data_IF_272266938131
#
_entry.id   IF_272266938131
#
_cell.length_a   1.000
_cell.length_b   1.000
_cell.length_c   1.000
_cell.angle_alpha   90.00
_cell.angle_beta   90.00
_cell.angle_gamma   90.00
#
_symmetry.space_group_name_H-M   'P 1'
#
loop_
_entity.id
_entity.type
_entity.pdbx_description
1 polymer ?
#
# COMPACT_ATOMS: atom_id res chain seq x y z
N UNK A 1 69.15 30.66 6.24
CA UNK A 1 69.33 31.21 7.56
C UNK A 1 67.07 31.32 7.82
N UNK A 2 66.91 30.24 8.41
CA UNK A 2 66.19 30.57 9.20
C UNK A 2 65.38 30.17 10.67
N UNK A 3 65.51 31.02 11.75
CA UNK A 3 65.10 30.29 12.97
C UNK A 3 63.66 29.75 12.84
N UNK A 4 64.11 28.62 13.64
CA UNK A 4 63.07 27.89 14.56
C UNK A 4 62.82 28.30 16.20
N UNK A 5 62.13 29.00 16.55
CA UNK A 5 61.53 29.53 17.70
C UNK A 5 60.77 27.78 17.98
N UNK A 6 60.83 26.96 19.28
CA UNK A 6 59.85 26.28 19.86
C UNK A 6 60.00 26.59 20.91
N UNK A 7 58.54 26.95 21.37
CA UNK A 7 57.96 27.29 22.34
C UNK A 7 57.34 26.28 23.42
N UNK A 8 57.82 25.70 24.35
CA UNK A 8 57.58 24.90 25.06
C UNK A 8 56.35 25.02 26.32
N UNK A 9 55.12 25.03 26.28
CA UNK A 9 54.30 25.12 27.38
C UNK A 9 54.09 24.27 27.54
N UNK A 10 54.17 23.68 29.01
CA UNK A 10 53.93 23.52 30.44
C UNK A 10 52.38 23.37 30.48
N UNK A 11 51.75 21.62 30.66
CA UNK A 11 50.99 21.49 31.17
C UNK A 11 50.51 21.06 32.39
N UNK A 12 50.15 22.11 32.94
CA UNK A 12 49.43 22.28 34.29
C UNK A 12 47.97 21.54 34.09
N UNK A 13 47.50 20.71 35.26
CA UNK A 13 46.51 20.08 34.61
C UNK A 13 44.66 20.78 35.30
N UNK A 14 44.29 20.97 34.03
CA UNK A 14 42.38 21.14 34.49
C UNK A 14 42.36 19.94 35.09
N UNK A 15 41.59 20.39 35.97
CA UNK A 15 40.36 19.06 36.88
C UNK A 15 39.13 19.10 35.51
N UNK A 16 38.78 17.60 35.57
CA UNK A 16 37.86 17.08 34.41
C UNK A 16 36.66 17.89 35.06
N UNK A 17 35.48 18.32 34.16
CA UNK A 17 34.15 18.93 34.38
C UNK A 17 33.39 18.36 34.75
N UNK A 18 33.88 16.81 34.56
CA UNK A 18 32.47 15.94 35.60
C UNK A 18 32.38 16.04 37.17
N UNK A 19 33.09 17.01 38.01
CA UNK A 19 33.05 17.40 39.43
C UNK A 19 32.20 18.25 39.61
N UNK A 20 31.63 19.12 38.97
CA UNK A 20 31.15 20.57 39.25
C UNK A 20 29.49 19.78 39.17
N UNK A 21 29.46 19.77 40.86
CA UNK A 21 27.69 18.98 41.04
C UNK A 21 26.67 20.45 40.67
N UNK A 22 26.04 19.95 40.01
CA UNK A 22 24.79 21.04 39.78
C UNK A 22 24.05 21.38 41.13
N UNK A 23 24.65 22.72 41.71
CA UNK A 23 23.55 23.08 43.01
C UNK A 23 22.15 23.37 42.83
N UNK A 24 21.36 23.74 41.40
CA UNK A 24 20.14 23.53 41.44
C UNK A 24 19.38 22.02 41.13
N UNK A 25 20.44 20.55 41.23
CA UNK A 25 19.78 19.51 40.95
C UNK A 25 18.82 19.20 42.66
N UNK A 26 17.66 19.61 42.14
CA UNK A 26 16.37 18.61 43.70
C UNK A 26 16.96 17.24 43.24
N UNK A 27 17.03 16.57 44.51
CA UNK A 27 17.16 15.02 44.68
C UNK A 27 15.45 15.02 44.42
N UNK A 28 15.11 14.22 43.49
CA UNK A 28 13.94 13.19 43.41
C UNK A 28 13.86 12.49 44.25
N UNK A 29 12.70 13.14 45.09
CA UNK A 29 11.73 12.43 46.13
C UNK A 29 11.49 11.05 45.54
N UNK A 30 12.25 9.58 45.57
CA UNK A 30 11.83 8.45 44.83
C UNK A 30 10.47 8.48 46.27
N UNK A 31 9.74 8.58 45.54
CA UNK A 31 8.04 8.21 46.08
C UNK A 31 8.40 6.26 46.45
N UNK A 32 7.64 5.69 47.17
CA UNK A 32 7.62 4.68 47.78
C UNK A 32 6.11 4.37 47.44
N UNK A 33 6.48 2.87 45.97
CA UNK A 33 5.45 2.36 45.37
C UNK A 33 6.21 1.65 44.09
N UNK A 34 5.69 0.84 43.68
CA UNK A 34 5.86 -0.06 42.49
C UNK A 34 5.79 0.65 40.89
N UNK A 35 6.45 1.20 40.64
CA UNK A 35 5.93 1.92 39.57
C UNK A 35 5.20 1.23 38.50
N UNK A 36 4.16 0.80 37.80
CA UNK A 36 3.19 0.31 37.04
C UNK A 36 3.85 1.06 35.95
N UNK A 37 4.25 0.67 34.67
CA UNK A 37 4.47 1.85 33.77
C UNK A 37 2.88 2.25 33.30
N UNK A 38 2.51 3.40 32.85
CA UNK A 38 1.51 3.97 32.72
C UNK A 38 0.93 3.88 31.02
N UNK A 39 2.26 3.50 30.55
CA UNK A 39 1.73 3.34 29.18
C UNK A 39 1.26 1.60 29.21
N UNK A 40 0.33 1.53 29.47
CA UNK A 40 -0.49 -0.22 29.23
C UNK A 40 0.00 -0.19 27.69
N UNK A 41 0.66 -1.20 27.43
CA UNK A 41 0.60 -2.06 26.82
C UNK A 41 1.11 -1.91 25.39
N UNK A 42 1.99 -1.52 24.84
CA UNK A 42 2.15 -1.09 23.33
C UNK A 42 2.43 -2.44 23.04
N UNK A 43 1.36 -2.82 22.27
CA UNK A 43 0.94 -4.39 21.91
C UNK A 43 2.75 -4.76 21.28
N UNK A 44 3.41 -5.46 22.24
CA UNK A 44 4.78 -6.11 21.88
C UNK A 44 4.71 -6.24 20.17
N UNK A 45 5.75 -6.36 19.79
CA UNK A 45 5.76 -7.45 18.25
C UNK A 45 6.48 -8.58 18.41
N UNK A 46 5.65 -9.13 19.80
CA UNK A 46 5.75 -10.50 19.83
C UNK A 46 4.98 -11.39 19.75
N UNK A 47 5.11 -12.67 19.66
CA UNK A 47 3.64 -13.79 19.19
C UNK A 47 3.07 -13.99 20.02
N UNK A 48 1.81 -13.66 20.76
CA UNK A 48 0.96 -13.93 21.59
C UNK A 48 0.61 -15.58 21.54
N UNK A 49 0.85 -15.88 22.70
CA UNK A 49 1.48 -17.77 23.04
C UNK A 49 -0.30 -18.18 22.77
N UNK A 50 -1.46 -17.11 22.99
CA UNK A 50 -2.74 -17.82 23.02
C UNK A 50 -3.53 -18.21 21.50
N UNK A 51 -2.98 -16.78 20.61
CA UNK A 51 -3.10 -16.57 19.83
C UNK A 51 -2.55 -17.46 18.68
N UNK A 52 -1.03 -17.85 18.90
CA UNK A 52 -0.33 -19.19 18.60
C UNK A 52 -0.82 -20.08 18.68
N UNK A 53 -1.31 -20.47 19.81
CA UNK A 53 -2.12 -21.95 20.15
C UNK A 53 -3.42 -22.45 18.88
N UNK A 54 -3.85 -21.58 18.59
CA UNK A 54 -4.93 -21.27 17.91
C UNK A 54 -4.65 -21.93 16.16
N UNK A 55 -4.96 -22.28 16.02
CA UNK A 55 -4.62 -22.94 13.89
C UNK A 55 -5.70 -22.35 13.54
N UNK A 56 -4.52 -21.46 12.42
CA UNK A 56 -4.86 -20.37 11.42
C UNK A 56 -5.97 -21.16 10.49
N UNK A 57 -7.46 -20.40 10.14
CA UNK A 57 -8.56 -21.02 9.93
C UNK A 57 -8.33 -20.58 8.26
N UNK A 58 -7.94 -21.07 7.23
CA UNK A 58 -8.25 -20.63 5.99
C UNK A 58 -9.43 -21.28 4.86
N UNK A 59 -10.30 -20.13 4.45
CA UNK A 59 -10.99 -21.10 3.06
C UNK A 59 -10.26 -21.69 2.27
N UNK A 60 -11.13 -22.66 1.84
CA UNK A 60 -10.63 -23.25 0.65
C UNK A 60 -10.26 -22.45 -0.80
N UNK A 61 -8.96 -22.58 -1.00
CA UNK A 61 -8.71 -21.54 -2.45
C UNK A 61 -9.75 -21.40 -3.80
N UNK A 62 -10.13 -20.34 -3.51
CA UNK A 62 -10.97 -19.81 -4.64
C UNK A 62 -10.10 -19.15 -5.76
N UNK A 63 -10.90 -19.77 -7.10
CA UNK A 63 -10.13 -19.42 -8.52
C UNK A 63 -11.12 -18.27 -8.76
N UNK A 64 -10.45 -16.78 -8.59
CA UNK A 64 -11.00 -15.38 -9.00
C UNK A 64 -10.19 -15.21 -11.00
N UNK A 65 -11.61 -14.91 -11.83
CA UNK A 65 -11.28 -14.74 -12.96
C UNK A 65 -10.77 -13.58 -13.43
N UNK A 66 -10.89 -12.38 -12.76
CA UNK A 66 -10.14 -11.10 -12.80
C UNK A 66 -9.64 -10.47 -11.69
N UNK A 67 -8.67 -9.51 -12.02
CA UNK A 67 -8.31 -8.73 -10.76
C UNK A 67 -8.56 -7.29 -11.56
N UNK A 68 -9.55 -6.41 -11.05
CA UNK A 68 -10.32 -5.40 -11.52
C UNK A 68 -10.19 -4.16 -11.11
N UNK A 69 -9.06 -4.47 -10.13
CA UNK A 69 -9.31 -2.37 -9.02
C UNK A 69 -7.82 -2.98 -8.46
N UNK A 70 -7.10 -1.49 -8.38
CA UNK A 70 -5.70 -2.13 -7.61
C UNK A 70 -5.44 -3.01 -6.28
N UNK A 71 -6.31 -3.17 -5.84
CA UNK A 71 -6.38 -3.92 -4.72
C UNK A 71 -6.87 -5.71 -4.67
N UNK A 72 -7.34 -5.57 -6.10
CA UNK A 72 -8.19 -6.88 -6.81
C UNK A 72 -9.24 -6.74 -6.65
N UNK A 73 -10.37 -6.22 -6.10
CA UNK A 73 -11.77 -5.54 -6.13
C UNK A 73 -12.47 -4.30 -5.62
N UNK A 74 -13.51 -3.91 -5.18
CA UNK A 74 -13.68 -3.21 -4.84
C UNK A 74 -13.60 -2.10 -3.57
N UNK A 75 -13.39 -3.52 -2.93
CA UNK A 75 -13.42 -3.82 -1.46
C UNK A 75 -11.78 -3.85 -0.95
N UNK A 76 -11.20 -4.23 -1.89
CA UNK A 76 -9.73 -4.80 -1.84
C UNK A 76 -9.73 -5.78 -1.27
N UNK A 77 -10.46 -6.65 -1.03
CA UNK A 77 -10.61 -8.10 -0.52
C UNK A 77 -10.98 -9.18 -1.12
N UNK A 78 -9.89 -9.90 -1.21
CA UNK A 78 -10.43 -11.30 -2.75
C UNK A 78 -9.96 -12.69 -1.45
N UNK A 79 -9.44 -12.82 -0.26
CA UNK A 79 -9.59 -14.15 0.43
C UNK A 79 -8.07 -14.63 0.16
N UNK A 80 -8.98 -16.22 -0.29
CA UNK A 80 -7.70 -17.26 -0.63
C UNK A 80 -7.99 -17.30 -2.18
N UNK A 81 -6.82 -17.20 -2.85
CA UNK A 81 -6.79 -17.38 -4.12
C UNK A 81 -6.35 -18.57 -4.73
N UNK A 82 -6.71 -18.89 -5.41
CA UNK A 82 -5.99 -20.55 -6.05
C UNK A 82 -4.93 -20.11 -7.13
N UNK A 83 -3.84 -20.74 -7.11
CA UNK A 83 -2.60 -20.62 -7.50
C UNK A 83 -1.77 -22.36 -6.92
N UNK A 84 -0.68 -22.38 -8.26
CA UNK A 84 0.40 -23.56 -8.40
C UNK A 84 0.65 -23.65 -7.34
N UNK A 85 1.27 -24.75 -6.81
CA UNK A 85 2.28 -25.08 -5.52
C UNK A 85 3.95 -24.49 -6.03
N UNK A 86 4.10 -24.20 -7.24
CA UNK A 86 5.05 -24.15 -7.96
C UNK A 86 5.07 -22.92 -8.62
N UNK A 87 5.93 -21.68 -9.28
CA UNK A 87 5.42 -20.64 -9.63
C UNK A 87 6.59 -20.67 -10.63
N UNK A 88 6.25 -21.30 -12.15
CA UNK A 88 7.33 -21.50 -13.29
C UNK A 88 6.67 -20.01 -14.23
N UNK A 89 7.89 -19.27 -14.97
CA UNK A 89 7.76 -18.51 -15.99
C UNK A 89 6.90 -18.93 -17.08
N UNK A 90 6.05 -18.57 -17.17
CA UNK A 90 5.44 -18.72 -18.39
C UNK A 90 5.66 -18.03 -19.77
N UNK A 91 5.62 -16.47 -19.45
CA UNK A 91 6.02 -15.10 -20.71
C UNK A 91 6.62 -14.39 -19.92
N UNK A 92 7.50 -13.69 -20.89
CA UNK A 92 7.38 -12.17 -20.23
C UNK A 92 7.81 -10.70 -21.24
N UNK A 93 7.19 -9.97 -21.26
CA UNK A 93 7.04 -8.93 -22.62
C UNK A 93 7.21 -7.34 -21.86
N UNK A 94 7.91 -6.84 -22.21
CA UNK A 94 8.44 -5.30 -22.49
C UNK A 94 6.74 -4.14 -22.57
N UNK A 95 6.27 -3.52 -21.59
CA UNK A 95 4.81 -2.88 -21.65
C UNK A 95 5.03 -1.68 -21.92
N UNK A 96 6.20 -0.84 -22.15
CA UNK A 96 6.18 0.34 -22.46
C UNK A 96 7.61 0.92 -21.70
N UNK A 97 7.36 2.27 -20.71
CA UNK A 97 8.06 3.01 -19.72
C UNK A 97 8.46 2.49 -18.70
N UNK A 98 9.36 2.40 -18.27
CA UNK A 98 10.30 1.80 -16.94
C UNK A 98 10.28 2.98 -16.00
N UNK A 99 10.49 3.01 -14.72
CA UNK A 99 10.94 3.97 -13.51
C UNK A 99 12.01 4.71 -13.98
N UNK A 100 12.28 5.92 -14.08
CA UNK A 100 13.67 6.49 -13.77
C UNK A 100 13.20 7.75 -12.75
N UNK A 101 14.57 8.39 -12.79
CA UNK A 101 15.11 9.52 -12.26
C UNK A 101 13.37 10.46 -12.11
N UNK A 102 12.48 11.11 -12.78
CA UNK A 102 11.77 11.73 -13.25
C UNK A 102 10.47 10.97 -12.89
N UNK A 103 10.04 9.93 -13.01
CA UNK A 103 9.16 8.96 -12.88
C UNK A 103 8.70 7.88 -12.39
N UNK A 104 7.99 7.24 -11.70
CA UNK A 104 7.54 5.88 -11.14
C UNK A 104 6.48 5.16 -11.69
N UNK A 105 7.05 3.99 -11.75
CA UNK A 105 5.54 3.21 -12.43
C UNK A 105 5.17 2.15 -11.18
N UNK A 106 4.00 2.89 -10.90
CA UNK A 106 3.39 2.89 -9.00
C UNK A 106 1.64 1.69 -9.19
N UNK A 107 1.64 1.42 -10.90
CA UNK A 107 -0.07 1.19 -10.94
C UNK A 107 0.26 -0.58 -10.92
N UNK A 108 -0.62 -0.83 -10.75
CA UNK A 108 -0.98 -2.28 -10.52
C UNK A 108 -1.18 -2.53 -11.40
N UNK A 109 -1.12 -3.67 -12.39
CA UNK A 109 -2.02 -3.93 -13.65
C UNK A 109 -2.54 -4.87 -13.26
N UNK A 110 -3.91 -4.55 -14.18
CA UNK A 110 -5.33 -5.29 -14.17
C UNK A 110 -5.42 -6.26 -14.82
N UNK A 111 -6.22 -7.51 -14.42
CA UNK A 111 -6.64 -8.62 -14.93
C UNK A 111 -8.31 -9.11 -15.29
N UNK A 112 -8.51 -8.74 -16.84
CA UNK A 112 -9.92 -8.97 -17.05
C UNK A 112 -10.22 -9.78 -18.26
N UNK A 113 -10.90 -10.38 -18.34
CA UNK A 113 -11.37 -10.75 -19.90
C UNK A 113 -10.01 -11.40 -20.76
N UNK A 114 -9.38 -12.14 -20.51
CA UNK A 114 -8.16 -12.43 -20.87
C UNK A 114 -7.14 -11.62 -21.16
N UNK A 115 -7.18 -10.88 -20.45
CA UNK A 115 -6.21 -9.52 -21.22
C UNK A 115 -5.43 -8.97 -19.69
N UNK A 116 -4.54 -8.69 -20.04
CA UNK A 116 -3.72 -7.46 -18.72
C UNK A 116 -3.66 -6.19 -19.33
N UNK A 117 -4.06 -5.25 -18.00
CA UNK A 117 -4.16 -3.67 -18.45
C UNK A 117 -2.74 -3.16 -17.90
N UNK A 118 -1.93 -2.27 -18.14
CA UNK A 118 -1.16 -1.92 -18.12
C UNK A 118 -1.05 -0.19 -18.28
N UNK A 119 -0.78 0.41 -17.03
CA UNK A 119 -0.28 1.81 -17.14
C UNK A 119 1.11 2.18 -17.08
N UNK A 120 2.50 2.35 -17.98
CA UNK A 120 3.38 2.58 -17.75
C UNK A 120 4.04 4.17 -16.61
N UNK A 121 5.18 4.08 -16.51
CA UNK A 121 5.78 5.25 -16.26
C UNK A 121 5.68 6.83 -16.94
N UNK A 122 5.27 6.06 -18.43
CA UNK A 122 5.22 7.63 -19.67
C UNK A 122 3.61 7.96 -20.02
N UNK A 123 2.81 7.16 -19.27
CA UNK A 123 1.25 7.72 -19.06
C UNK A 123 0.99 6.64 -20.47
N UNK A 124 1.14 5.67 -20.39
CA UNK A 124 0.87 5.47 -21.59
C UNK A 124 0.12 3.59 -21.19
N UNK A 125 -1.32 3.63 -21.64
CA UNK A 125 -2.36 2.33 -21.31
C UNK A 125 -2.39 1.43 -22.29
N UNK A 126 -2.02 -0.04 -21.73
CA UNK A 126 -1.70 -0.93 -22.98
C UNK A 126 -2.58 -2.19 -22.40
N UNK A 127 -2.71 -2.98 -23.35
CA UNK A 127 -3.35 -4.47 -23.04
C UNK A 127 -2.60 -5.38 -23.96
N UNK A 128 -2.52 -6.31 -23.08
CA UNK A 128 -1.50 -7.50 -23.35
C UNK A 128 -2.46 -8.58 -23.26
N UNK A 129 -2.31 -9.91 -24.19
CA UNK A 129 -3.46 -11.41 -23.82
C UNK A 129 -2.62 -11.78 -22.51
N UNK A 130 -3.41 -12.23 -21.65
CA UNK A 130 -3.02 -13.21 -20.66
C UNK A 130 -2.18 -14.41 -20.69
N UNK A 131 -3.18 -15.37 -22.00
CA UNK A 131 -2.13 -16.08 -22.29
C UNK A 131 -0.89 -16.24 -22.77
N UNK A 132 -0.87 -15.15 -23.69
CA UNK A 132 0.52 -14.92 -24.31
C UNK A 132 1.20 -13.93 -23.97
N UNK A 133 1.38 -12.76 -23.53
CA UNK A 133 1.97 -11.67 -23.34
C UNK A 133 1.83 -10.95 -24.58
N UNK A 134 1.11 -11.20 -25.55
CA UNK A 134 1.23 -10.75 -26.77
C UNK A 134 0.27 -8.90 -26.51
N UNK A 135 0.78 -7.74 -27.58
CA UNK A 135 0.71 -7.12 -26.92
C UNK A 135 -0.52 -6.53 -27.86
N UNK A 136 -2.32 -6.06 -27.47
CA UNK A 136 -3.12 -6.21 -28.35
C UNK A 136 -3.72 -4.47 -28.79
N UNK A 137 -3.66 -3.91 -27.77
CA UNK A 137 -3.43 -2.47 -28.15
C UNK A 137 -2.39 -1.28 -27.06
N UNK A 138 -2.65 -0.19 -27.36
CA UNK A 138 -1.78 0.94 -26.51
C UNK A 138 -2.26 2.26 -26.60
N UNK A 139 -2.71 3.27 -25.72
CA UNK A 139 -3.25 4.69 -25.99
C UNK A 139 -2.30 5.37 -25.03
N UNK A 140 -2.01 6.49 -25.43
CA UNK A 140 -1.32 7.59 -25.00
C UNK A 140 -2.19 8.44 -24.08
N UNK A 141 -1.89 8.35 -22.60
CA UNK A 141 -3.03 9.43 -21.83
C UNK A 141 -2.06 10.96 -21.63
N UNK A 142 -0.34 11.02 -22.35
CA UNK A 142 0.14 12.03 -22.32
C UNK A 142 -0.86 13.53 -22.58
N UNK A 143 -0.84 14.89 -22.68
CA UNK A 143 -1.58 15.84 -23.06
C UNK A 143 -0.26 15.59 -24.49
N UNK A 144 -0.67 16.56 -25.38
CA UNK A 144 -0.10 16.79 -26.87
C UNK A 144 1.54 17.70 -26.34
N UNK A 145 1.15 18.29 -25.23
CA UNK A 145 2.02 19.59 -24.94
C UNK A 145 3.11 19.34 -23.63
N UNK A 146 2.69 18.16 -23.27
CA UNK A 146 3.62 17.92 -21.99
C UNK A 146 4.24 16.68 -22.43
N UNK A 147 5.80 16.01 -21.22
CA UNK A 147 6.56 14.87 -21.65
C UNK A 147 5.87 13.76 -20.57
N UNK A 148 5.65 12.77 -21.31
CA UNK A 148 5.29 11.63 -20.26
C UNK A 148 5.71 11.17 -19.33
N UNK A 149 6.91 11.17 -18.62
CA UNK A 149 7.45 11.34 -17.40
C UNK A 149 7.02 12.48 -16.48
N UNK A 150 6.44 13.58 -16.77
CA UNK A 150 6.25 14.69 -15.98
C UNK A 150 4.56 14.23 -14.67
N UNK A 151 3.90 13.77 -16.04
CA UNK A 151 2.79 13.32 -15.39
C UNK A 151 2.73 11.83 -14.70
N UNK A 152 3.54 11.58 -13.98
CA UNK A 152 3.98 9.78 -13.40
C UNK A 152 2.67 9.90 -12.22
N UNK A 153 2.56 8.48 -11.75
CA UNK A 153 1.59 7.90 -11.13
C UNK A 153 0.00 8.00 -11.60
N UNK A 154 -0.85 7.86 -10.41
CA UNK A 154 -1.98 7.07 -11.27
C UNK A 154 -2.31 5.99 -11.08
N UNK A 155 -3.00 5.35 -11.93
CA UNK A 155 -3.40 3.63 -11.78
C UNK A 155 -4.46 3.45 -12.58
N UNK A 156 -5.33 2.29 -12.01
CA UNK A 156 -6.13 1.92 -13.48
C UNK A 156 -7.06 0.96 -12.46
N UNK A 157 -8.57 1.19 -13.31
CA UNK A 157 -9.49 0.07 -12.48
C UNK A 157 -10.73 -0.05 -13.72
N UNK A 158 -11.10 -1.40 -13.83
CA UNK A 158 -12.34 -2.17 -14.53
C UNK A 158 -13.56 -2.47 -13.91
N UNK A 159 -14.51 -1.26 -13.79
CA UNK A 159 -16.06 -1.96 -13.50
C UNK A 159 -17.23 -1.30 -14.84
N UNK A 160 -18.22 -2.41 -15.14
CA UNK A 160 -19.11 -1.64 -15.88
C UNK A 160 -18.38 -2.08 -17.66
N UNK A 161 -17.50 -2.79 -18.13
CA UNK A 161 -17.12 -3.43 -19.04
C UNK A 161 -16.49 -1.95 -19.62
N UNK A 162 -15.78 -0.53 -18.88
CA UNK A 162 -14.85 0.44 -19.34
C UNK A 162 -14.06 0.11 -17.78
N UNK A 163 -12.64 0.40 -18.97
CA UNK A 163 -11.40 0.63 -18.15
C UNK A 163 -11.29 2.33 -17.86
N UNK A 164 -10.64 2.71 -16.82
CA UNK A 164 -10.96 4.10 -16.06
C UNK A 164 -9.37 3.86 -15.88
N UNK A 165 -8.54 5.02 -16.51
CA UNK A 165 -7.40 5.37 -15.56
C UNK A 165 -7.07 7.34 -15.23
N UNK A 166 -6.26 7.23 -14.19
CA UNK A 166 -5.89 8.29 -13.61
C UNK A 166 -4.58 8.57 -14.11
N UNK A 167 -4.39 9.89 -13.83
CA UNK A 167 -3.21 10.19 -14.42
C UNK A 167 -2.70 11.40 -13.47
N UNK A 168 -1.32 11.43 -12.74
CA UNK A 168 -0.74 12.99 -12.74
C UNK A 168 -0.84 14.12 -13.51
N UNK A 169 -1.42 14.06 -14.49
CA UNK A 169 -1.66 15.38 -15.19
C UNK A 169 -2.84 15.76 -15.07
N UNK A 170 -3.18 15.50 -13.48
CA UNK A 170 -4.65 15.59 -13.18
C UNK A 170 -5.83 15.34 -14.19
N UNK A 171 -5.86 14.27 -14.77
CA UNK A 171 -6.65 13.97 -15.88
C UNK A 171 -7.45 12.39 -15.48
N UNK A 172 -8.48 12.18 -15.50
CA UNK A 172 -9.57 10.87 -15.37
C UNK A 172 -9.95 10.52 -16.72
N UNK A 173 -9.82 9.28 -17.13
CA UNK A 173 -9.73 8.69 -18.83
C UNK A 173 -11.10 7.49 -18.62
N UNK A 174 -12.12 7.60 -19.27
CA UNK A 174 -12.88 6.51 -19.74
C UNK A 174 -12.32 5.88 -20.79
N UNK A 175 -11.90 4.41 -20.73
CA UNK A 175 -11.77 3.65 -21.99
C UNK A 175 -11.91 2.58 -22.63
N UNK A 176 -12.08 2.47 -23.48
CA UNK A 176 -12.92 0.94 -24.09
C UNK A 176 -11.72 -0.07 -24.18
N UNK A 177 -11.91 -1.33 -23.13
CA UNK A 177 -11.14 -1.63 -22.61
C UNK A 177 -10.65 -2.86 -23.85
N UNK A 178 -11.42 -3.15 -25.00
CA UNK A 178 -11.63 -3.84 -26.20
C UNK A 178 -10.68 -3.04 -27.17
N UNK A 179 -10.78 -1.80 -27.24
CA UNK A 179 -10.13 -1.13 -28.39
C UNK A 179 -8.65 -0.22 -27.89
N UNK A 180 -8.93 0.21 -26.60
CA UNK A 180 -8.10 1.29 -26.01
C UNK A 180 -8.49 2.64 -26.56
N UNK A 181 -9.92 2.86 -27.20
CA UNK A 181 -10.52 4.00 -27.85
C UNK A 181 -10.61 5.06 -26.52
N UNK A 182 -10.48 6.26 -26.09
CA UNK A 182 -11.33 7.24 -25.20
C UNK A 182 -12.22 7.89 -25.38
N UNK A 183 -12.98 7.27 -24.66
CA UNK A 183 -14.32 6.98 -24.71
C UNK A 183 -14.68 9.03 -23.84
N UNK A 184 -13.69 8.98 -22.93
CA UNK A 184 -14.43 10.69 -22.82
C UNK A 184 -12.80 10.81 -21.15
N UNK A 185 -12.85 12.32 -21.48
CA UNK A 185 -11.39 12.76 -20.60
C UNK A 185 -11.76 13.94 -19.63
N UNK A 186 -12.01 13.70 -18.29
CA UNK A 186 -12.26 14.73 -17.53
C UNK A 186 -11.14 14.94 -16.78
N UNK A 187 -10.60 16.36 -16.69
CA UNK A 187 -9.45 17.46 -16.01
C UNK A 187 -10.17 18.05 -14.51
N UNK A 188 -9.81 16.86 -13.68
CA UNK A 188 -10.28 17.45 -12.21
C UNK A 188 -9.27 18.80 -11.68
N UNK A 189 -7.92 19.37 -12.25
CA UNK A 189 -7.46 20.38 -12.15
C UNK A 189 -5.82 20.18 -11.20
N UNK A 190 -5.90 19.19 -9.99
CA UNK A 190 -4.58 18.84 -9.31
C UNK A 190 -4.22 17.36 -10.23
N UNK A 191 -3.17 17.10 -9.78
CA UNK A 191 -2.52 15.76 -10.05
C UNK A 191 -3.39 14.39 -9.47
N UNK A 192 -3.34 13.20 -9.69
CA UNK A 192 -4.06 12.60 -9.41
C UNK A 192 -3.03 11.26 -9.35
N UNK A 193 -2.25 11.47 -8.27
CA UNK A 193 -1.06 10.11 -8.15
C UNK A 193 -1.93 8.83 -7.79
N UNK A 194 -3.08 8.64 -7.11
CA UNK A 194 -3.64 7.62 -6.53
C UNK A 194 -4.23 6.89 -7.99
N UNK A 195 -4.01 5.59 -7.29
CA UNK A 195 -5.18 5.03 -8.47
C UNK A 195 -6.62 5.21 -8.16
N UNK A 196 -7.61 4.86 -8.86
CA UNK A 196 -8.83 4.93 -8.54
C UNK A 196 -9.43 3.51 -8.47
N UNK A 197 -10.61 3.62 -7.44
CA UNK A 197 -11.51 2.04 -7.51
C UNK A 197 -12.64 3.03 -8.32
N UNK A 198 -13.32 1.84 -8.97
CA UNK A 198 -14.30 1.73 -9.87
C UNK A 198 -15.16 0.76 -9.13
N UNK A 199 -17.08 1.20 -9.13
CA UNK A 199 -18.13 0.33 -8.58
C UNK A 199 -19.28 1.18 -8.37
N UNK A 200 -19.91 0.07 -9.33
CA UNK A 200 -21.46 0.39 -9.49
C UNK A 200 -21.67 1.51 -10.09
N UNK A 201 -20.83 1.84 -11.79
CA UNK A 201 -20.53 2.80 -12.64
C UNK A 201 -20.15 4.01 -11.69
N UNK A 202 -19.71 4.27 -10.85
CA UNK A 202 -19.26 5.28 -9.97
C UNK A 202 -17.26 5.16 -10.02
N UNK A 203 -16.76 6.29 -9.92
CA UNK A 203 -15.02 6.34 -10.25
C UNK A 203 -14.65 7.25 -8.46
N UNK A 204 -14.02 6.37 -7.98
CA UNK A 204 -13.12 7.43 -6.49
C UNK A 204 -12.03 7.75 -6.77
N UNK A 205 -11.48 8.41 -6.17
CA UNK A 205 -9.90 8.55 -6.27
C UNK A 205 -9.96 9.74 -5.61
N UNK A 206 -8.55 10.05 -4.86
CA UNK A 206 -7.84 11.06 -4.32
C UNK A 206 -7.02 11.73 -4.90
N UNK A 207 -7.00 13.22 -5.04
CA UNK A 207 -6.24 13.90 -5.71
C UNK A 207 -5.30 14.67 -4.87
N UNK A 208 -4.14 15.32 -5.23
CA UNK A 208 -2.76 15.25 -4.39
C UNK A 208 -3.07 16.40 -3.26
N UNK A 209 -4.42 17.47 -3.34
CA UNK A 209 -4.64 18.04 -2.60
C UNK A 209 -5.60 17.75 -1.52
N UNK A 210 -5.57 16.24 -1.11
CA UNK A 210 -6.63 15.32 -0.32
C UNK A 210 -7.64 15.81 -0.48
N UNK A 211 -8.42 15.64 -2.17
CA UNK A 211 -9.98 15.68 -1.96
C UNK A 211 -10.18 14.34 -2.81
N UNK A 212 -11.32 13.76 -1.71
CA UNK A 212 -11.87 12.02 -2.85
C UNK A 212 -12.97 13.36 -3.95
N UNK A 213 -12.77 12.12 -4.81
CA UNK A 213 -13.53 12.85 -5.62
C UNK A 213 -14.32 11.65 -6.13
N UNK A 214 -15.85 12.08 -6.84
CA UNK A 214 -16.21 10.63 -7.02
C UNK A 214 -16.96 10.88 -8.81
N UNK A 215 -16.59 10.46 -9.55
CA UNK A 215 -17.07 10.82 -10.73
C UNK A 215 -18.70 9.61 -11.94
N UNK A 216 -18.89 9.98 -12.59
CA UNK A 216 -19.31 9.25 -13.03
C UNK A 216 -19.08 8.67 -14.19
N UNK A 217 -19.05 6.94 -14.24
CA UNK A 217 -18.10 5.84 -15.05
C UNK A 217 -19.13 6.08 -16.69
N UNK A 218 -19.80 6.64 -16.85
CA UNK A 218 -20.54 6.75 -17.88
C UNK A 218 -19.90 8.08 -19.01
N UNK A 219 -19.89 9.02 -18.17
CA UNK A 219 -18.91 10.40 -18.88
C UNK A 219 -17.95 10.97 -18.47
N UNK A 220 -17.56 10.86 -17.21
CA UNK A 220 -16.71 11.13 -16.07
C UNK A 220 -17.58 12.63 -15.56
N UNK A 221 -18.43 12.95 -15.48
CA UNK A 221 -19.04 14.13 -14.49
C UNK A 221 -18.64 13.95 -13.06
N UNK A 222 -18.42 14.92 -12.67
CA UNK A 222 -18.29 14.63 -10.65
C UNK A 222 -19.73 14.83 -10.40
N UNK A 223 -19.93 14.17 -9.33
CA UNK A 223 -21.28 13.81 -8.89
C UNK A 223 -21.13 14.51 -7.47
N UNK A 224 -19.82 14.41 -6.92
CA UNK A 224 -19.59 15.33 -5.50
C UNK A 224 -17.83 14.79 -4.90
N UNK A 225 -17.65 15.68 -4.37
CA UNK A 225 -16.11 15.93 -3.68
C UNK A 225 -16.21 16.02 -2.24
N UNK A 226 -15.34 15.55 -1.82
CA UNK A 226 -15.10 15.37 -0.20
C UNK A 226 -13.74 15.97 0.15
N UNK A 227 -13.14 16.65 0.82
CA UNK A 227 -12.04 17.23 1.46
C UNK A 227 -11.80 16.46 2.56
N UNK A 228 -10.25 15.86 2.58
CA UNK A 228 -9.58 15.64 3.58
C UNK A 228 -8.76 16.70 4.30
N UNK A 229 -8.09 16.65 5.36
CA UNK A 229 -6.95 17.43 5.63
C UNK A 229 -5.74 17.29 4.59
N UNK A 230 -5.63 18.69 4.56
CA UNK A 230 -4.05 18.88 3.88
C UNK A 230 -3.14 18.54 4.37
N UNK A 231 -1.82 17.74 3.94
CA UNK A 231 -0.27 17.81 3.88
C UNK A 231 0.31 18.44 2.90
N UNK A 232 1.50 19.37 3.84
CA UNK A 232 2.43 19.64 3.03
C UNK A 232 3.35 19.21 2.12
N UNK A 233 3.47 17.75 2.70
CA UNK A 233 4.39 16.86 2.18
C UNK A 233 3.97 15.11 1.95
N UNK A 234 3.74 14.58 1.24
CA UNK A 234 3.41 13.39 1.29
C UNK A 234 4.58 12.38 0.62
N UNK A 235 4.20 10.89 1.23
CA UNK A 235 5.14 10.04 0.33
C UNK A 235 4.31 9.60 -0.93
N UNK A 236 5.25 9.02 -2.01
CA UNK A 236 4.52 8.80 -3.48
C UNK A 236 3.63 7.09 -2.89
N UNK A 237 2.93 7.24 -2.43
CA UNK A 237 2.03 6.34 -2.36
C UNK A 237 0.90 6.02 -3.47
N UNK A 238 1.06 5.26 -3.93
CA UNK A 238 -0.13 4.78 -4.80
C UNK A 238 -1.61 3.89 -4.40
N UNK A 239 -2.26 4.64 -3.22
CA UNK A 239 -3.17 4.14 -2.72
C UNK A 239 -4.45 4.83 -3.28
N UNK A 240 -5.47 3.22 -3.38
CA UNK A 240 -7.17 3.61 -3.48
C UNK A 240 -8.06 3.44 -3.02
N UNK A 241 -9.47 4.08 -2.65
CA UNK A 241 -9.80 3.92 -1.66
C UNK A 241 -10.43 2.22 -2.21
N UNK A 242 -11.29 1.68 -0.60
CA UNK A 242 -12.03 0.38 -0.78
C UNK A 242 -13.59 1.34 -0.70
N UNK A 243 -14.18 0.48 -1.17
CA UNK A 243 -15.54 0.46 -1.38
C UNK A 243 -16.92 -0.54 -0.76
N UNK A 244 -17.53 -0.46 0.16
CA UNK A 244 -18.02 -1.49 0.41
C UNK A 244 -19.34 -1.17 0.55
N UNK A 245 -20.60 -1.51 1.45
CA UNK A 245 -21.64 -1.70 1.63
C UNK A 245 -22.58 -0.02 1.78
N UNK A 246 -22.60 0.86 0.60
CA UNK A 246 -23.15 1.78 0.65
C UNK A 246 -22.11 3.10 1.15
N UNK A 247 -20.32 2.59 1.47
CA UNK A 247 -19.33 3.46 2.12
C UNK A 247 -18.43 3.55 0.73
N UNK A 248 -17.94 4.45 0.88
CA UNK A 248 -16.16 4.59 0.10
C UNK A 248 -15.50 4.73 1.01
N UNK A 249 -14.27 3.77 1.09
CA UNK A 249 -13.36 4.41 2.40
C UNK A 249 -12.57 4.76 2.25
N UNK A 250 -11.92 6.43 2.16
CA UNK A 250 -11.26 7.09 1.87
C UNK A 250 -9.50 7.30 3.10
N UNK A 251 -8.51 7.07 2.21
CA UNK A 251 -6.81 7.24 3.38
C UNK A 251 -6.61 8.42 2.12
N UNK A 252 -6.28 9.21 3.91
CA UNK A 252 -5.84 10.47 3.19
C UNK A 252 -4.39 10.98 3.55
N UNK A 253 -3.22 11.43 3.22
CA UNK A 253 -1.76 11.91 3.85
C UNK A 253 -1.50 11.81 5.14
N UNK A 254 -2.48 12.34 5.26
CA UNK A 254 -2.26 13.01 6.73
C UNK A 254 -2.34 11.85 7.89
N UNK A 255 -3.25 10.46 7.47
CA UNK A 255 -3.01 9.22 8.13
C UNK A 255 -4.63 9.19 8.97
N UNK A 256 -5.66 10.15 7.97
CA UNK A 256 -6.68 9.93 8.35
C UNK A 256 -7.26 9.00 7.36
N UNK A 257 -8.19 7.91 7.75
CA UNK A 257 -9.20 6.84 7.22
C UNK A 257 -10.41 7.62 7.16
N UNK A 258 -11.36 8.37 6.07
CA UNK A 258 -12.38 8.62 6.61
C UNK A 258 -13.89 7.65 5.45
N UNK A 259 -14.57 7.53 5.80
CA UNK A 259 -15.66 6.97 5.13
C UNK A 259 -17.04 8.04 4.99
N UNK A 260 -17.50 7.55 3.88
CA UNK A 260 -18.28 8.52 3.20
C UNK A 260 -19.33 8.11 2.60
N UNK A 261 -20.38 8.39 2.43
CA UNK A 261 -21.77 7.62 2.04
C UNK A 261 -21.68 7.83 0.28
N UNK A 262 -21.77 6.91 -0.34
CA UNK A 262 -21.51 6.68 -2.12
C UNK A 262 -22.35 7.69 -2.62
N UNK A 263 -23.59 7.75 -1.79
CA UNK A 263 -24.39 8.86 -2.64
C UNK A 263 -24.28 10.13 -2.75
N UNK A 264 -23.93 10.67 -1.59
CA UNK A 264 -23.68 12.10 -1.05
C UNK A 264 -22.71 12.64 -0.83
N UNK A 265 -21.78 12.19 -0.70
CA UNK A 265 -20.21 12.38 -0.03
C UNK A 265 -20.08 12.88 1.28
N UNK A 266 -21.38 12.78 2.25
CA UNK A 266 -21.09 12.89 3.22
C UNK A 266 -20.66 11.93 4.32
N UNK A 267 -19.52 12.56 5.42
CA UNK A 267 -18.93 11.73 6.16
C UNK A 267 -19.44 11.01 6.96
N UNK A 268 -19.41 9.69 6.90
CA UNK A 268 -20.17 9.09 8.12
C UNK A 268 -19.47 8.26 9.55
N UNK A 269 -17.74 8.43 9.01
CA UNK A 269 -17.44 8.26 9.86
C UNK A 269 -15.70 8.72 9.73
N UNK A 270 -15.17 9.31 11.16
CA UNK A 270 -13.34 9.40 10.61
C UNK A 270 -12.60 8.81 12.05
N UNK A 271 -11.67 7.63 11.31
CA UNK A 271 -10.41 7.18 12.09
C UNK A 271 -8.90 8.20 11.62
N UNK A 272 -7.89 7.91 12.77
CA UNK A 272 -6.84 8.82 12.29
C UNK A 272 -5.87 7.56 12.65
N UNK A 273 -4.84 7.37 11.83
CA UNK A 273 -3.54 6.24 12.02
C UNK A 273 -2.77 6.84 12.58
N UNK A 274 -2.23 8.41 12.52
CA UNK A 274 -1.16 8.67 13.39
C UNK A 274 -0.97 8.67 15.01
N UNK A 275 -0.22 8.69 15.59
CA UNK A 275 0.24 8.36 17.34
C UNK A 275 0.54 9.89 17.58
N UNK A 276 -0.28 10.51 18.92
CA UNK A 276 -0.76 11.44 19.21
C UNK A 276 0.59 12.13 19.43
N UNK A 277 1.95 11.16 20.15
CA UNK A 277 2.89 11.26 21.29
C UNK A 277 4.24 11.51 20.06
N UNK A 278 4.41 11.58 18.79
CA UNK A 278 5.79 11.85 18.03
C UNK A 278 5.56 13.25 17.43
N UNK A 279 6.78 14.49 18.33
CA UNK A 279 7.08 15.36 17.62
C UNK A 279 7.88 14.81 16.76
N UNK A 280 8.56 14.14 16.34
CA UNK A 280 9.70 14.34 15.05
C UNK A 280 9.05 14.19 13.78
N UNK A 281 9.82 15.14 13.04
CA UNK A 281 9.64 15.26 11.08
C UNK A 281 9.28 14.06 10.45
N UNK A 282 9.80 12.65 11.00
CA UNK A 282 9.26 11.42 10.33
C UNK A 282 8.18 10.95 11.05
N UNK A 283 7.55 11.58 12.51
CA UNK A 283 6.08 11.02 12.71
C UNK A 283 4.95 12.09 12.00
N UNK A 284 5.29 13.20 11.12
CA UNK A 284 4.18 13.64 10.34
C UNK A 284 3.59 13.16 8.84
N UNK A 285 4.89 12.13 8.53
CA UNK A 285 4.31 11.50 7.52
C UNK A 285 3.52 9.94 8.12
N UNK A 286 2.05 9.84 7.77
CA UNK A 286 1.59 9.38 8.08
C UNK A 286 0.97 8.37 7.24
N UNK A 287 1.46 8.90 5.59
CA UNK A 287 1.12 8.20 4.51
C UNK A 287 -0.04 6.30 4.65
N UNK A 288 -0.89 6.55 4.38
CA UNK A 288 -1.62 4.93 4.70
C UNK A 288 -1.71 4.39 3.45
N UNK A 289 -1.80 3.00 3.39
CA UNK A 289 -1.92 1.71 2.42
C UNK A 289 -3.14 1.86 2.40
N UNK A 290 -3.61 1.30 1.53
CA UNK A 290 -5.15 0.81 0.93
C UNK A 290 -5.66 0.12 1.99
N UNK A 291 -7.00 0.63 2.39
CA UNK A 291 -7.82 0.18 3.49
C UNK A 291 -8.59 -1.40 2.48
N UNK A 292 -8.52 -1.90 3.17
CA UNK A 292 -9.52 -3.19 3.25
C UNK A 292 -10.38 -3.41 3.80
N UNK A 293 -11.99 -3.38 3.57
CA UNK A 293 -13.06 -3.90 3.83
C UNK A 293 -13.48 -5.56 3.17
N UNK A 294 -13.25 -6.02 4.58
CA UNK A 294 -14.52 -7.60 4.49
C UNK A 294 -14.98 -7.86 5.75
N UNK A 295 -15.90 -8.18 5.86
CA UNK A 295 -17.30 -9.14 6.82
C UNK A 295 -17.19 -7.90 7.65
N UNK A 296 -18.17 -6.70 7.06
CA UNK A 296 -18.39 -5.51 7.74
C UNK A 296 -17.50 -5.09 8.56
N UNK A 297 -16.02 -5.18 8.33
CA UNK A 297 -14.59 -4.74 9.08
C UNK A 297 -13.80 -4.07 8.25
N UNK A 298 -13.65 -2.31 8.87
CA UNK A 298 -12.39 -1.80 7.75
C UNK A 298 -10.93 -1.96 8.43
N UNK A 299 -9.97 -2.52 7.76
CA UNK A 299 -8.58 -2.62 8.27
C UNK A 299 -7.89 -1.83 7.78
N UNK A 300 -7.06 -1.00 8.14
CA UNK A 300 -6.21 -0.20 7.79
C UNK A 300 -4.60 0.16 8.56
N UNK A 301 -4.21 0.59 7.90
CA UNK A 301 -1.97 0.81 8.46
C UNK A 301 -1.76 1.83 7.65
N UNK A 302 -0.87 2.41 8.22
CA UNK A 302 -0.29 3.12 7.88
C UNK A 302 1.38 3.95 8.26
N UNK A 303 2.45 4.56 7.67
CA UNK A 303 3.23 4.70 7.70
C UNK A 303 3.64 5.60 9.46
N UNK A 304 2.24 6.42 9.91
CA UNK A 304 1.74 6.71 11.22
C UNK A 304 2.36 6.12 12.21
N UNK A 305 2.41 4.46 11.97
CA UNK A 305 2.41 3.94 13.31
C UNK A 305 1.66 2.78 13.59
N UNK A 306 0.49 3.17 13.18
CA UNK A 306 -1.19 2.17 13.31
C UNK A 306 -1.56 1.78 12.65
N UNK A 307 -2.11 0.27 12.82
CA UNK A 307 -3.13 0.04 12.62
C UNK A 307 -4.15 -0.09 13.29
N UNK A 308 -5.62 -0.21 12.47
CA UNK A 308 -6.60 0.13 13.32
C UNK A 308 -8.05 -1.57 12.32
N UNK A 309 -8.33 -2.25 13.09
CA UNK A 309 -9.75 -2.56 12.60
C UNK A 309 -11.11 -1.80 13.23
N UNK A 310 -11.39 -1.01 12.34
CA UNK A 310 -13.22 -0.64 12.97
C UNK A 310 -14.28 -1.61 12.12
N UNK A 311 -15.03 -1.20 12.82
CA UNK A 311 -16.59 -1.41 12.24
C UNK A 311 -17.36 -0.50 10.67
N UNK A 312 -17.26 -0.96 9.27
CA UNK A 312 -17.54 -0.34 8.15
C UNK A 312 -18.78 0.43 8.40
N UNK A 313 -20.27 -0.07 8.67
CA UNK A 313 -20.97 1.21 9.45
C UNK A 313 -20.92 2.14 10.47
N UNK A 314 -20.20 2.07 11.37
CA UNK A 314 -20.25 2.78 12.77
C UNK A 314 -18.93 3.84 12.74
N UNK A 315 -17.48 2.90 12.58
CA UNK A 315 -16.48 3.49 12.48
C UNK A 315 -16.37 3.20 14.64
N UNK A 316 -16.70 2.48 14.81
CA UNK A 316 -16.40 2.23 15.70
C UNK A 316 -14.81 1.16 15.79
N UNK A 317 -14.18 1.73 16.85
CA UNK A 317 -12.68 0.51 16.69
C UNK A 317 -12.86 -0.90 17.77
N UNK A 318 -12.55 -1.27 16.73
CA UNK A 318 -12.74 -2.71 17.12
C UNK A 318 -11.59 -3.16 17.74
N UNK A 319 -10.09 -2.81 17.24
CA UNK A 319 -8.89 -2.79 18.31
C UNK A 319 -8.01 -2.25 17.34
N UNK A 320 -6.84 -1.84 18.21
CA UNK A 320 -6.01 -1.49 17.51
C UNK A 320 -4.23 -1.51 18.00
N UNK A 321 -3.03 -2.18 16.64
CA UNK A 321 -1.80 -1.90 17.11
C UNK A 321 -0.90 -0.96 16.97
N UNK A 322 -0.10 -0.99 17.43
CA UNK A 322 1.01 -0.19 16.80
C UNK A 322 2.16 -1.04 15.69
N UNK A 323 1.78 -0.54 14.35
CA UNK A 323 2.53 -1.07 13.45
C UNK A 323 2.92 -0.30 12.32
N UNK A 324 3.58 0.28 11.81
CA UNK A 324 4.09 0.79 10.88
C UNK A 324 4.45 -0.28 9.35
N UNK A 325 3.49 0.44 8.19
CA UNK A 325 3.30 -0.34 7.07
C UNK A 325 2.97 0.65 6.12
N UNK A 326 3.35 0.69 4.85
CA UNK A 326 2.84 1.20 3.89
C UNK A 326 2.53 0.26 2.78
N UNK A 327 2.15 -1.26 3.25
CA UNK A 327 1.37 -2.43 2.39
C UNK A 327 0.30 -2.56 2.98
N UNK A 328 -0.87 -2.69 1.88
CA UNK A 328 -2.18 -3.01 2.05
C UNK A 328 -2.12 -4.37 2.48
N UNK A 329 -2.89 -4.47 3.88
CA UNK A 329 -3.12 -6.08 4.28
C UNK A 329 -3.85 -6.98 3.72
N UNK A 330 -3.33 -8.19 4.11
CA UNK A 330 -4.33 -9.03 3.54
C UNK A 330 -5.15 -9.93 4.03
N UNK A 331 -6.23 -9.96 4.17
CA UNK A 331 -7.61 -10.43 4.74
C UNK A 331 -8.13 -11.89 4.26
N UNK A 332 -7.82 -13.31 5.47
CA UNK A 332 -8.29 -14.13 4.80
C UNK A 332 -8.92 -14.75 5.89
N UNK A 333 -10.27 -15.78 5.74
CA UNK A 333 -11.16 -16.63 7.16
C UNK A 333 -10.65 -15.60 8.38
N UNK A 334 -9.71 -16.54 9.33
CA UNK A 334 -9.86 -15.30 10.88
C UNK A 334 -8.35 -14.63 10.88
N UNK A 335 -7.96 -14.40 9.96
CA UNK A 335 -6.34 -13.89 10.21
C UNK A 335 -6.36 -12.60 9.00
N UNK A 336 -5.66 -11.69 9.54
CA UNK A 336 -4.70 -10.44 8.84
C UNK A 336 -3.53 -10.65 8.86
N UNK A 337 -3.09 -10.64 7.46
CA UNK A 337 -1.36 -10.50 7.19
C UNK A 337 -0.95 -9.04 6.95
N UNK A 338 -0.27 -8.78 7.38
CA UNK A 338 0.49 -7.74 7.09
C UNK A 338 2.08 -7.66 6.78
N UNK A 339 2.69 -6.73 6.01
CA UNK A 339 4.17 -6.74 6.66
C UNK A 339 4.38 -5.32 6.86
N UNK A 340 5.75 -5.21 7.73
CA UNK A 340 6.41 -3.63 7.95
C UNK A 340 7.36 -3.13 7.06
N UNK A 341 7.62 -2.24 7.65
CA UNK A 341 8.41 -1.19 7.00
C UNK A 341 9.79 -2.06 7.12
N UNK A 342 10.34 -2.80 8.12
CA UNK A 342 11.22 -3.53 8.80
C UNK A 342 11.38 -5.07 7.63
N UNK A 343 10.38 -5.31 7.32
CA UNK A 343 10.29 -6.65 6.68
C UNK A 343 9.65 -7.46 7.51
N UNK A 344 8.99 -7.33 8.46
CA UNK A 344 8.58 -8.45 9.41
C UNK A 344 7.22 -8.44 8.46
N UNK A 345 7.06 -9.95 8.70
CA UNK A 345 5.44 -10.26 7.93
C UNK A 345 4.64 -10.94 9.27
N UNK A 346 3.85 -10.36 9.22
CA UNK A 346 2.84 -11.14 10.81
C UNK A 346 1.86 -11.22 10.09
N UNK A 347 0.94 -12.20 11.08
CA UNK A 347 -0.21 -13.22 10.61
C UNK A 347 -1.00 -12.31 12.28
N UNK A 348 -2.01 -11.90 11.95
CA UNK A 348 -2.80 -11.06 13.07
C UNK A 348 -4.07 -11.85 13.39
N UNK A 349 -4.55 -12.36 14.87
CA UNK A 349 -6.05 -12.98 14.37
C UNK A 349 -6.79 -11.98 14.00
N UNK A 350 -7.72 -12.12 13.45
CA UNK A 350 -8.87 -11.29 12.70
C UNK A 350 -9.79 -10.25 14.01
N UNK A 351 -10.04 -10.94 15.10
CA UNK A 351 -11.07 -10.62 15.96
C UNK A 351 -10.29 -9.59 16.67
N UNK A 352 -9.01 -9.99 17.55
CA UNK A 352 -8.70 -9.13 18.37
C UNK A 352 -7.45 -8.27 18.05
N UNK A 353 -6.31 -8.58 17.10
CA UNK A 353 -5.05 -7.82 16.01
C UNK A 353 -3.97 -8.47 17.13
N UNK A 354 -3.91 -9.83 17.59
CA UNK A 354 -3.20 -10.58 18.34
C UNK A 354 -2.20 -11.18 17.28
N UNK A 355 -0.91 -11.07 17.70
CA UNK A 355 0.27 -11.84 16.33
C UNK A 355 -0.04 -12.89 17.05
N UNK A 356 -0.23 -13.88 16.10
CA UNK A 356 -0.54 -15.79 15.73
C UNK A 356 1.31 -16.26 15.52
N UNK A 357 1.65 -15.49 14.28
CA UNK A 357 3.21 -15.37 13.74
C UNK A 357 3.85 -14.51 13.31
N UNK A 358 5.11 -14.28 13.11
CA UNK A 358 5.91 -13.17 12.93
C UNK A 358 6.97 -14.12 12.04
N UNK A 359 7.38 -13.55 10.88
CA UNK A 359 8.49 -13.90 10.42
C UNK A 359 9.37 -13.13 9.77
N UNK A 360 10.72 -12.78 9.89
CA UNK A 360 11.41 -11.62 8.94
C UNK A 360 11.76 -12.15 7.83
N UNK A 361 11.43 -11.38 6.83
CA UNK A 361 11.82 -11.69 5.27
C UNK A 361 13.23 -11.37 4.95
N UNK A 362 13.67 -12.55 3.91
CA UNK A 362 15.13 -12.48 3.66
C UNK A 362 16.10 -11.02 3.09
N UNK A 363 16.89 -10.50 3.55
CA UNK A 363 17.30 -9.27 2.66
C UNK A 363 17.02 -8.10 3.77
N UNK A 364 17.06 -7.18 2.86
CA UNK A 364 16.86 -5.51 3.22
C UNK A 364 16.10 -4.61 2.52
N UNK A 365 15.55 -5.27 1.79
CA UNK A 365 15.10 -4.53 0.81
C UNK A 365 13.48 -4.54 1.24
N UNK A 366 13.01 -3.16 0.92
CA UNK A 366 11.71 -2.95 0.75
C UNK A 366 10.61 -4.28 0.40
N UNK A 367 9.45 -5.11 0.89
CA UNK A 367 8.80 -5.76 0.62
C UNK A 367 7.52 -4.93 -0.60
N UNK A 368 6.81 -5.66 -1.25
CA UNK A 368 5.86 -5.37 -1.67
C UNK A 368 4.81 -6.90 -1.58
N UNK A 369 3.34 -6.81 -0.57
CA UNK A 369 2.29 -7.54 -0.27
C UNK A 369 1.79 -7.56 0.77
N UNK A 370 1.65 -8.25 1.32
CA UNK A 370 1.24 -9.80 0.75
C UNK A 370 0.30 -9.91 0.00
N UNK A 371 0.09 -11.01 -1.07
CA UNK A 371 -1.04 -11.76 -1.84
C UNK A 371 -1.20 -12.81 -1.71
N UNK A 372 -2.01 -13.53 -0.52
CA UNK A 372 -2.36 -15.03 -0.35
C UNK A 372 -2.86 -15.57 -1.55
N UNK A 373 -2.22 -16.90 -2.59
CA UNK A 373 -2.71 -17.69 -2.96
C UNK A 373 -1.97 -19.03 -2.81
N UNK A 374 -2.80 -20.15 -3.14
CA UNK A 374 -2.37 -21.66 -2.91
C UNK A 374 -1.28 -21.65 -1.79
N UNK A 375 -2.44 -21.06 -0.47
CA UNK A 375 -1.78 -21.26 0.70
C UNK A 375 -0.62 -20.80 1.35
N UNK A 376 -0.29 -19.50 0.30
CA UNK A 376 1.01 -19.30 0.70
C UNK A 376 0.77 -17.58 0.36
N UNK A 377 1.44 -17.04 1.51
CA UNK A 377 1.66 -15.58 1.29
C UNK A 377 2.63 -15.04 -0.18
N UNK A 378 2.73 -14.22 -0.89
CA UNK A 378 3.40 -13.82 -2.42
C UNK A 378 4.25 -12.70 -1.73
N UNK A 379 5.51 -12.21 -1.72
CA UNK A 379 5.99 -11.01 -1.34
C UNK A 379 7.09 -11.03 -2.55
N UNK A 380 6.74 -9.40 -3.30
CA UNK A 380 7.81 -9.44 -3.94
C UNK A 380 9.27 -8.34 -3.12
N UNK A 381 10.39 -8.06 -3.65
CA UNK A 381 11.22 -7.62 -2.87
C UNK A 381 11.63 -6.39 -3.95
N UNK A 382 12.04 -5.02 -3.46
CA UNK A 382 12.89 -4.04 -4.10
C UNK A 382 14.06 -4.70 -5.20
N UNK A 383 14.57 -5.49 -4.71
CA UNK A 383 15.98 -6.15 -5.26
C UNK A 383 15.23 -6.97 -6.17
N UNK A 384 14.71 -7.67 -6.28
CA UNK A 384 13.64 -8.46 -7.70
C UNK A 384 13.73 -9.73 -6.86
N UNK A 385 13.36 -10.00 -5.80
CA UNK A 385 12.89 -11.22 -4.95
C UNK A 385 11.49 -11.74 -5.21
N UNK A 386 11.15 -12.74 -5.35
CA UNK A 386 9.89 -13.43 -4.77
C UNK A 386 9.99 -14.45 -3.88
N UNK A 387 9.17 -13.88 -2.82
CA UNK A 387 9.12 -15.06 -1.59
C UNK A 387 7.34 -15.52 -1.59
N UNK A 388 7.77 -17.10 -1.39
CA UNK A 388 5.99 -17.42 -1.21
C UNK A 388 6.64 -18.08 0.56
N UNK A 389 5.41 -17.82 1.52
CA UNK A 389 5.54 -17.66 2.70
C UNK A 389 4.24 -18.73 3.10
N UNK A 390 4.78 -19.94 3.71
CA UNK A 390 3.09 -20.59 4.36
C UNK A 390 2.43 -19.64 5.08
N UNK A 391 1.25 -19.68 5.04
CA UNK A 391 -0.06 -18.85 5.30
C UNK A 391 -0.11 -18.97 6.85
N UNK A 392 0.11 -20.91 7.02
CA UNK A 392 -0.47 -21.00 8.41
C UNK A 392 0.51 -20.90 9.47
N UNK A 393 1.94 -21.10 9.09
CA UNK A 393 3.07 -20.55 10.40
C UNK A 393 4.16 -20.11 10.15
N UNK A 394 3.87 -19.42 9.08
CA UNK A 394 4.84 -18.33 8.59
C UNK A 394 6.11 -18.52 7.70
N UNK A 395 6.27 -20.41 7.60
CA UNK A 395 8.04 -20.62 7.62
C UNK A 395 7.80 -19.93 6.04
N UNK A 396 9.28 -19.36 5.60
CA UNK A 396 9.66 -19.17 3.58
C UNK A 396 9.66 -20.70 3.02
N UNK A 397 8.79 -20.70 2.37
CA UNK A 397 8.63 -22.19 1.66
C UNK A 397 9.60 -21.67 0.26
N UNK A 398 9.46 -20.58 -0.47
CA UNK A 398 10.28 -20.71 -1.63
C UNK A 398 11.05 -19.14 -1.53
N UNK A 399 11.96 -19.19 -2.45
CA UNK A 399 12.77 -17.76 -2.84
C UNK A 399 13.21 -18.39 -4.28
N UNK A 400 12.84 -17.05 -4.96
CA UNK A 400 12.76 -17.20 -6.48
C UNK A 400 13.14 -15.39 -6.72
N UNK A 401 14.62 -15.61 -7.79
CA UNK A 401 15.12 -14.29 -8.39
C UNK A 401 14.43 -14.13 -9.56
N UNK A 402 13.50 -12.61 -9.60
CA UNK A 402 12.90 -12.40 -11.20
C UNK A 402 14.79 -11.71 -11.48
N UNK A 403 15.36 -10.91 -11.42
CA UNK A 403 16.38 -10.78 -12.26
C UNK A 403 16.41 -8.96 -12.57
N UNK A 404 15.29 -8.86 -11.97
CA UNK A 404 14.95 -7.63 -11.82
C UNK A 404 14.04 -6.56 -10.69
N UNK A 405 13.88 -5.36 -10.34
CA UNK A 405 13.70 -4.53 -9.32
C UNK A 405 12.10 -4.48 -9.15
N UNK A 406 11.13 -4.62 -8.20
CA UNK A 406 9.87 -4.74 -8.50
C UNK A 406 9.28 -4.03 -7.15
N UNK A 407 8.21 -3.23 -7.17
CA UNK A 407 7.72 -2.00 -6.33
C UNK A 407 6.11 -2.04 -6.14
N UNK A 408 5.72 -2.71 -6.91
CA UNK A 408 4.42 -3.01 -7.28
C UNK A 408 3.82 -4.25 -6.86
N UNK A 409 2.81 -4.99 -5.93
CA UNK A 409 2.34 -6.37 -5.14
C UNK A 409 2.16 -7.04 -6.26
N UNK A 410 2.65 -8.42 -6.50
CA UNK A 410 2.42 -9.37 -7.62
C UNK A 410 0.51 -9.19 -7.51
N UNK A 411 -0.08 -9.66 -8.86
CA UNK A 411 -1.03 -9.98 -9.09
C UNK A 411 -1.50 -11.50 -9.68
N UNK A 412 -2.91 -11.71 -8.66
CA UNK A 412 -2.85 -12.82 -9.08
C UNK A 412 -4.78 -13.15 -9.66
N UNK A 413 -4.47 -13.87 -10.91
CA UNK A 413 -6.22 -13.97 -11.54
C UNK A 413 -5.67 -14.98 -12.66
N UNK A 414 -6.65 -15.99 -12.63
CA UNK A 414 -7.08 -17.51 -13.69
C UNK A 414 -6.04 -18.18 -13.00
N UNK A 415 -6.09 -18.51 -11.85
CA UNK A 415 -4.85 -19.51 -11.55
C UNK A 415 -3.26 -19.36 -11.80
N UNK A 416 -2.85 -17.96 -12.27
CA UNK A 416 -2.03 -17.45 -12.67
C UNK A 416 -1.21 -15.53 -12.17
N UNK A 417 -0.03 -16.03 -11.55
CA UNK A 417 0.34 -14.68 -10.87
C UNK A 417 1.15 -13.60 -12.43
N UNK A 418 0.92 -12.46 -12.02
CA UNK A 418 1.60 -11.49 -12.96
C UNK A 418 2.74 -10.19 -11.79
N UNK A 419 4.04 -10.08 -12.66
CA UNK A 419 4.30 -8.57 -11.84
C UNK A 419 4.88 -8.37 -12.49
N UNK A 420 4.42 -6.93 -12.61
CA UNK A 420 5.08 -5.75 -13.37
C UNK A 420 6.64 -5.63 -12.30
N UNK A 421 7.66 -5.33 -13.41
CA UNK A 421 8.78 -4.76 -12.45
C UNK A 421 8.94 -3.45 -13.05
N UNK A 422 10.05 -3.32 -12.39
CA UNK A 422 10.52 -1.62 -12.41
C UNK A 422 10.90 -1.12 -13.72
N UNK A 423 11.38 -2.13 -14.06
CA UNK A 423 11.56 -1.68 -15.98
C UNK A 423 10.68 -1.75 -17.08
N UNK A 424 9.31 -1.49 -16.56
CA UNK A 424 8.29 -1.94 -17.30
C UNK A 424 8.19 -3.41 -18.15
N UNK A 425 9.10 -4.23 -17.77
CA UNK A 425 8.62 -5.90 -18.04
C UNK A 425 7.45 -6.29 -17.10
N UNK A 426 6.53 -7.20 -18.01
CA UNK A 426 5.15 -7.85 -17.46
C UNK A 426 6.00 -9.30 -17.30
N UNK A 427 6.20 -10.16 -16.41
CA UNK A 427 6.16 -11.30 -15.87
C UNK A 427 4.75 -12.25 -15.31
N UNK A 428 4.98 -13.18 -16.66
CA UNK A 428 3.59 -14.23 -15.92
C UNK A 428 3.92 -15.42 -15.30
N UNK A 429 3.44 -16.26 -14.15
CA UNK A 429 4.17 -16.99 -13.60
C UNK A 429 3.12 -17.93 -13.56
N UNK A 430 2.73 -19.57 -13.31
CA UNK A 430 2.35 -20.10 -13.05
C UNK A 430 2.94 -21.52 -12.87
#
# INVERSE_FOLDING_TARGET
MSLAVSLGGCASGLPSLSSIKNPFKKAEEKLPGERIPVILDQASDSVDPSAAAKPISLPPPATNASWTEPGGSASNSLGHLALGDRVNKVWRVDVGTGSSSSGRLSAIPLVADGKVYTLDAGGTVAAFSAASGAKQWSTSLTPKNEKGVEGFGGGLSLDTGRLYATTGYGTVVGINPESGAVLWTQKVGEPVRSSPTASGGKIYFVSSDSVLHCLDGADGQEQWTARGVPEPATLLSNVSPAVGKGLVVAAFPAGDIVAYNIGNGEAAWRESLSRTSETSAAGILADPARPVIEGGVVYAVGHGGKMIAVSESTGERLWTRNLTSTQMPWVAGDTVYVVDITGKLMALAKGDGKVRWLTQLPGTARWNGPVLAGGKLWLVSADGSLVGVDARNGQVSSTTSLGTKVFVSPVVAGGRMYILADNATLIALN
#
